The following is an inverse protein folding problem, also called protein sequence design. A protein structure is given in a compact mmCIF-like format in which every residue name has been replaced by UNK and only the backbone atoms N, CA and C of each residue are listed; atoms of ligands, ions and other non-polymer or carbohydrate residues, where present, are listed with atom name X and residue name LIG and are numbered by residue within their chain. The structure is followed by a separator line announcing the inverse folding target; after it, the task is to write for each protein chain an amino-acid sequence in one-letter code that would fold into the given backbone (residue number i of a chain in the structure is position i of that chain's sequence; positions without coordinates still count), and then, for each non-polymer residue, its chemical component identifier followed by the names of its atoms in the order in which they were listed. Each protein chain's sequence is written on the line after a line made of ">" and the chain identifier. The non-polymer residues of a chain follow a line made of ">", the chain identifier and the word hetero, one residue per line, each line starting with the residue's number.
data_IF_837395344750
#
_entry.id   IF_837395344750
#
_cell.length_a   1.000
_cell.length_b   1.000
_cell.length_c   1.000
_cell.angle_alpha   90.00
_cell.angle_beta   90.00
_cell.angle_gamma   90.00
#
_symmetry.space_group_name_H-M   'P 1'
#
loop_
_entity.id
_entity.type
_entity.pdbx_description
1 polymer ?
#
# COMPACT_ATOMS: atom_id res chain seq x y z
N UNK A 1 -1.95 -11.30 -7.96
CA UNK A 1 -1.48 -10.72 -6.90
C UNK A 1 -0.77 -11.06 -6.79
N UNK A 2 0.71 -10.03 -6.69
CA UNK A 2 1.95 -10.80 -6.03
C UNK A 2 2.62 -9.22 -4.87
N UNK A 3 2.36 -10.20 -3.75
CA UNK A 3 3.02 -9.30 -2.27
C UNK A 3 4.40 -9.31 -2.00
N UNK A 4 5.22 -8.32 -1.85
CA UNK A 4 6.95 -8.53 -1.48
C UNK A 4 6.93 -8.18 -0.03
N UNK A 5 8.00 -8.77 0.66
CA UNK A 5 8.19 -7.93 1.79
C UNK A 5 9.64 -8.05 1.40
N UNK A 6 9.94 -6.71 1.98
CA UNK A 6 11.67 -5.88 2.22
C UNK A 6 12.19 -5.83 3.49
N UNK A 7 13.30 -6.41 4.22
CA UNK A 7 13.79 -5.85 5.51
C UNK A 7 14.37 -4.64 5.30
N UNK A 8 15.46 -4.70 4.20
CA UNK A 8 16.35 -3.55 4.02
C UNK A 8 17.04 -2.44 3.23
N UNK A 9 17.06 -3.03 1.99
CA UNK A 9 17.16 -2.87 0.78
C UNK A 9 16.92 -2.39 -0.15
N UNK A 10 15.87 -1.42 -0.46
CA UNK A 10 14.67 -1.09 -1.29
C UNK A 10 14.13 0.25 -0.99
N UNK A 11 13.76 0.85 -2.55
CA UNK A 11 13.52 2.44 -2.70
C UNK A 11 12.62 3.04 -1.47
N UNK A 12 11.74 1.89 -0.91
CA UNK A 12 10.62 2.20 0.32
C UNK A 12 11.53 1.89 1.80
N UNK A 13 10.67 2.78 2.50
CA UNK A 13 11.60 2.70 3.82
C UNK A 13 12.02 1.18 4.51
N UNK A 14 12.40 1.15 5.46
CA UNK A 14 12.86 0.09 6.35
C UNK A 14 11.23 -0.20 6.80
N UNK A 15 11.24 -1.74 7.22
CA UNK A 15 10.00 -2.57 7.76
C UNK A 15 8.24 -1.84 6.93
N UNK A 16 8.99 -2.26 5.62
CA UNK A 16 7.87 -1.65 4.37
C UNK A 16 7.16 -3.00 3.66
N UNK A 17 5.83 -3.17 3.77
CA UNK A 17 5.34 -4.16 3.28
C UNK A 17 4.55 -3.77 1.64
N UNK A 18 5.35 -4.66 0.79
CA UNK A 18 5.02 -4.03 -0.48
C UNK A 18 4.11 -4.94 -1.50
N UNK A 19 3.06 -3.69 -2.21
CA UNK A 19 2.13 -4.35 -3.24
C UNK A 19 3.17 -4.23 -4.32
N UNK A 20 3.62 -5.29 -5.17
CA UNK A 20 4.49 -5.36 -6.75
C UNK A 20 3.63 -5.67 -7.46
N UNK A 21 2.53 -6.36 -7.72
CA UNK A 21 1.71 -6.18 -8.10
C UNK A 21 -0.08 -6.41 -7.62
N UNK A 22 -0.62 -5.36 -8.40
CA UNK A 22 -2.32 -5.85 -7.77
C UNK A 22 -3.13 -5.64 -9.11
N UNK A 23 -3.92 -6.34 -9.14
CA UNK A 23 -5.46 -6.47 -10.56
C UNK A 23 -6.49 -6.87 -9.71
N UNK A 24 -7.86 -6.49 -10.39
CA UNK A 24 -8.66 -7.04 -9.96
C UNK A 24 -9.81 -6.88 -11.11
N UNK A 25 -10.45 -8.35 -11.58
CA UNK A 25 -11.35 -8.44 -12.48
C UNK A 25 -12.46 -7.84 -12.39
N UNK A 26 -12.62 -7.10 -11.87
CA UNK A 26 -14.07 -5.88 -11.42
C UNK A 26 -13.62 -4.88 -10.88
N UNK A 27 -13.49 -3.60 -11.21
CA UNK A 27 -12.88 -2.25 -11.12
C UNK A 27 -13.82 -1.37 -10.27
N UNK A 28 -13.50 -0.30 -9.75
CA UNK A 28 -14.37 0.39 -9.12
C UNK A 28 -15.83 0.45 -8.06
N UNK A 29 -15.73 -0.96 -7.90
CA UNK A 29 -16.20 -1.66 -6.59
C UNK A 29 -15.38 -1.70 -5.19
N UNK A 30 -14.63 -0.82 -4.97
CA UNK A 30 -14.27 -1.24 -3.89
C UNK A 30 -12.80 -2.03 -3.12
N UNK A 31 -12.77 -3.27 -4.08
CA UNK A 31 -11.88 -4.18 -3.95
C UNK A 31 -10.23 -3.45 -3.89
N UNK A 32 -9.80 -2.74 -4.36
CA UNK A 32 -8.61 -1.87 -4.31
C UNK A 32 -8.35 -1.55 -2.51
N UNK A 33 -9.22 -0.66 -2.30
CA UNK A 33 -9.94 0.08 -0.88
C UNK A 33 -10.21 -1.19 0.09
N UNK A 34 -10.60 -1.95 0.08
CA UNK A 34 -11.16 -3.30 0.95
C UNK A 34 -9.61 -4.51 0.97
N UNK A 35 -9.48 -4.23 0.09
CA UNK A 35 -7.84 -5.48 0.22
C UNK A 35 -6.67 -3.99 0.99
N UNK A 36 -6.52 -2.91 0.39
CA UNK A 36 -5.79 -2.24 1.72
C UNK A 36 -5.75 -2.31 2.87
N UNK A 37 -7.22 -2.07 3.11
CA UNK A 37 -7.86 -2.05 4.66
C UNK A 37 -7.56 -3.47 5.20
N UNK A 38 -7.63 -4.52 4.62
CA UNK A 38 -6.61 -5.91 5.05
C UNK A 38 -5.31 -5.52 5.16
N UNK A 39 -4.56 -5.30 4.27
CA UNK A 39 -3.00 -5.53 4.25
C UNK A 39 -2.86 -4.39 5.48
N UNK A 40 -3.54 -3.20 6.13
CA UNK A 40 -3.17 -2.59 6.81
C UNK A 40 -3.43 -3.25 8.10
N UNK A 41 -4.60 -4.14 8.46
CA UNK A 41 -4.39 -4.98 9.36
C UNK A 41 -3.49 -6.09 9.74
N UNK A 42 -2.97 -6.57 8.44
CA UNK A 42 -1.92 -7.55 8.39
C UNK A 42 -0.32 -6.45 8.92
N UNK A 43 -0.18 -5.48 8.43
CA UNK A 43 0.89 -4.79 8.33
C UNK A 43 1.14 -4.44 10.20
N UNK A 44 -0.19 -4.16 10.78
CA UNK A 44 0.00 -3.83 12.13
C UNK A 44 -0.22 -5.25 13.13
N UNK A 45 -0.48 -6.09 12.75
CA UNK A 45 -0.07 -7.71 12.98
C UNK A 45 0.45 -7.91 13.09
N UNK A 46 1.68 -7.46 12.02
CA UNK A 46 3.35 -8.15 11.80
C UNK A 46 4.81 -7.28 12.12
N UNK A 47 4.22 -5.79 12.68
CA UNK A 47 4.95 -4.67 13.50
C UNK A 47 5.34 -4.17 12.10
N UNK A 48 5.18 -3.70 10.63
CA UNK A 48 5.02 -3.02 9.42
C UNK A 48 4.80 -1.60 9.79
N UNK A 49 5.81 -1.01 9.16
CA UNK A 49 5.87 0.51 9.86
C UNK A 49 5.16 1.21 8.57
N UNK A 50 5.44 0.82 7.39
CA UNK A 50 4.93 1.30 6.45
C UNK A 50 4.18 0.52 4.80
N UNK A 51 3.46 0.87 4.11
CA UNK A 51 2.93 -0.20 2.85
C UNK A 51 3.36 0.68 1.98
N UNK A 52 3.72 -0.08 0.89
CA UNK A 52 4.29 0.48 -0.25
C UNK A 52 3.70 -0.06 -1.45
N UNK A 53 3.14 0.64 -2.58
CA UNK A 53 3.17 0.10 -4.07
C UNK A 53 4.43 0.27 -4.87
N UNK A 54 4.45 -1.03 -5.75
CA UNK A 54 5.96 -0.84 -6.44
C UNK A 54 5.05 -0.55 -7.59
N UNK A 55 5.58 0.20 -8.77
CA UNK A 55 5.45 0.28 -10.31
C UNK A 55 3.78 0.60 -10.43
N UNK A 56 3.90 1.32 -9.95
CA UNK A 56 2.28 1.69 -9.80
C UNK A 56 1.93 2.39 -11.83
N UNK A 57 1.44 2.15 -12.59
CA UNK A 57 0.47 2.52 -13.20
C UNK A 57 -0.33 3.59 -13.08
N UNK A 58 -1.20 4.28 -13.64
CA UNK A 58 -2.01 5.30 -13.67
C UNK A 58 -3.06 5.35 -13.06
N UNK A 59 -3.20 4.04 -13.25
CA UNK A 59 -5.22 3.88 -12.00
C UNK A 59 -4.46 3.41 -10.93
N UNK A 60 -3.39 2.68 -10.55
CA UNK A 60 -2.93 2.84 -9.05
C UNK A 60 -1.91 3.54 -8.66
N UNK A 61 -1.33 4.83 -9.42
CA UNK A 61 -0.71 5.74 -9.28
C UNK A 61 -2.30 6.82 -8.70
N UNK A 62 -2.83 7.08 -9.70
CA UNK A 62 -4.10 7.95 -9.23
C UNK A 62 -4.76 7.10 -7.79
N UNK A 63 -4.97 5.97 -7.92
CA UNK A 63 -5.41 5.32 -6.65
C UNK A 63 -4.44 5.68 -4.94
N UNK A 64 -3.36 5.59 -5.32
CA UNK A 64 -2.11 5.63 -4.15
C UNK A 64 -2.41 7.35 -3.77
N UNK A 65 -2.32 8.04 -4.96
CA UNK A 65 -2.27 9.64 -4.72
C UNK A 65 -4.11 10.11 -3.64
N UNK A 66 -5.23 9.59 -4.08
CA UNK A 66 -6.15 9.67 -3.65
C UNK A 66 -6.40 9.36 -1.63
N UNK A 67 -5.36 8.46 -2.06
CA UNK A 67 -5.54 7.56 -0.58
C UNK A 67 -4.47 8.32 0.43
N UNK A 68 -3.84 9.54 -0.26
CA UNK A 68 -2.96 10.33 0.69
C UNK A 68 -1.38 9.78 0.38
N UNK A 69 -1.18 9.08 -0.57
CA UNK A 69 0.52 8.42 -0.30
C UNK A 69 1.47 8.92 -0.76
N UNK A 70 2.70 9.09 -0.39
CA UNK A 70 3.64 9.93 -0.83
C UNK A 70 4.56 9.28 -2.03
N UNK A 71 5.11 10.32 -2.93
CA UNK A 71 5.53 9.60 -3.85
C UNK A 71 6.84 9.71 -3.82
N UNK A 72 7.66 8.38 -3.56
CA UNK A 72 8.87 8.03 -4.31
C UNK A 72 9.73 8.92 -4.98
N UNK A 73 9.09 8.45 -6.52
CA UNK A 73 9.77 9.00 -8.01
C UNK A 73 8.85 9.02 -9.08
N UNK A 74 7.56 9.03 -9.05
CA UNK A 74 6.13 8.90 -9.97
C UNK A 74 5.40 7.58 -10.23
N UNK A 75 5.91 6.58 -9.67
CA UNK A 75 5.82 5.38 -10.12
C UNK A 75 5.83 4.03 -9.10
N UNK A 76 6.89 4.92 -7.65
CA UNK A 76 6.84 3.71 -6.29
C UNK A 76 5.95 5.10 -5.03
N UNK A 77 5.27 4.46 -4.30
CA UNK A 77 4.39 4.99 -3.38
C UNK A 77 4.34 4.37 -1.96
N UNK A 78 4.42 4.94 -1.33
CA UNK A 78 4.15 4.74 0.52
C UNK A 78 3.17 5.24 1.39
N UNK A 79 3.35 4.88 2.47
CA UNK A 79 2.45 5.40 3.67
C UNK A 79 2.80 5.05 4.65
N UNK A 80 2.36 5.39 5.77
CA UNK A 80 2.56 4.48 7.40
C UNK A 80 1.26 3.86 7.15
N UNK A 81 1.82 2.79 8.28
CA UNK A 81 0.52 2.06 8.63
C UNK A 81 -0.69 2.83 9.89
N UNK A 82 -0.16 3.72 10.31
CA UNK A 82 -1.26 4.47 11.57
C UNK A 82 -1.84 5.15 10.78
N UNK A 83 -1.55 6.12 9.60
CA UNK A 83 -2.20 6.87 8.53
C UNK A 83 -3.32 5.88 8.12
N UNK A 84 -2.79 4.67 7.52
CA UNK A 84 -3.70 4.12 7.30
C UNK A 84 -4.74 3.18 8.33
N UNK A 85 -4.37 2.96 9.46
CA UNK A 85 -5.10 2.92 10.18
C UNK A 85 -6.03 3.58 10.95
N UNK A 86 -5.71 4.87 11.03
CA UNK A 86 -6.54 6.04 11.29
C UNK A 86 -7.60 6.90 9.93
N UNK A 87 -7.00 6.20 8.56
CA UNK A 87 -8.32 6.44 7.48
C UNK A 87 -8.98 5.22 7.47
N UNK A 88 -8.98 3.72 7.86
CA UNK A 88 -9.70 2.93 7.87
C UNK A 88 -10.64 2.95 9.38
N UNK A 89 -10.52 3.58 9.98
CA UNK A 89 -10.57 3.47 11.50
C UNK A 89 -10.73 2.24 11.99
N UNK A 90 -9.45 1.13 11.54
CA UNK A 90 -9.04 0.34 12.29
C UNK A 90 -8.83 0.24 14.07
N UNK A 91 -9.17 -0.93 14.89
CA UNK A 91 -8.96 -0.81 16.15
C UNK A 91 -7.43 -1.27 16.55
#
# INVERSE_FOLDING_TARGET
>A
MYLRIRKFESLFPPDCLVIARLGFSKERIGHGTHFLQFLTGVALKYGFRYIGIEYANDKSGAFAKKLGFNSIDGENYFMTVDNLKSYFSIE
#
